data_IF_819368786483
#
_entry.id   IF_819368786483
#
_cell.length_a   1.000
_cell.length_b   1.000
_cell.length_c   1.000
_cell.angle_alpha   90.00
_cell.angle_beta   90.00
_cell.angle_gamma   90.00
#
_symmetry.space_group_name_H-M   'P 1'
#
loop_
_entity.id
_entity.type
_entity.pdbx_description
1 polymer ?
#
# COMPACT_ATOMS: atom_id res chain seq x y z
N UNK A 1 -21.66 -8.30 -26.62
CA UNK A 1 -20.50 -7.86 -25.89
C UNK A 1 -19.66 -9.36 -26.53
N UNK A 2 -18.30 -9.01 -27.32
CA UNK A 2 -17.79 -10.32 -27.55
C UNK A 2 -16.79 -10.61 -26.49
N UNK A 3 -16.49 -11.87 -25.87
CA UNK A 3 -15.55 -12.06 -25.20
C UNK A 3 -13.97 -12.41 -25.73
N UNK A 4 -13.47 -11.52 -25.80
CA UNK A 4 -11.85 -11.44 -26.14
C UNK A 4 -11.02 -13.02 -25.93
N UNK A 5 -10.08 -13.23 -26.78
CA UNK A 5 -9.14 -14.35 -26.67
C UNK A 5 -8.73 -14.11 -26.14
N UNK A 6 -8.02 -15.73 -25.26
CA UNK A 6 -6.94 -15.90 -24.24
C UNK A 6 -5.75 -15.99 -24.98
N UNK A 7 -5.02 -14.97 -24.36
CA UNK A 7 -3.68 -15.00 -25.10
C UNK A 7 -3.02 -15.90 -24.55
N UNK A 8 -1.83 -16.87 -24.76
CA UNK A 8 -0.68 -17.58 -24.45
C UNK A 8 -0.20 -16.92 -23.75
N UNK A 9 0.62 -16.20 -22.80
CA UNK A 9 1.69 -15.54 -22.34
C UNK A 9 2.58 -16.76 -21.88
N UNK A 10 3.65 -16.88 -21.73
CA UNK A 10 5.00 -17.73 -21.76
C UNK A 10 5.88 -16.71 -20.99
N UNK A 11 6.14 -17.30 -19.54
CA UNK A 11 7.52 -17.02 -18.32
C UNK A 11 7.07 -17.35 -17.24
N UNK A 12 8.41 -17.20 -16.43
CA UNK A 12 8.17 -17.48 -15.39
C UNK A 12 7.51 -16.42 -14.74
N UNK A 13 6.70 -16.86 -13.72
CA UNK A 13 6.35 -15.81 -12.82
C UNK A 13 6.74 -16.34 -11.02
N UNK A 14 7.68 -16.11 -10.73
CA UNK A 14 8.03 -15.89 -9.47
C UNK A 14 7.20 -15.40 -8.74
N UNK A 15 6.22 -16.07 -8.26
CA UNK A 15 5.58 -15.78 -7.18
C UNK A 15 6.75 -15.14 -5.76
N UNK A 16 6.37 -13.24 -6.16
CA UNK A 16 7.35 -12.72 -5.27
C UNK A 16 6.30 -12.93 -3.57
N UNK A 17 6.63 -13.45 -2.91
CA UNK A 17 5.49 -13.99 -1.73
C UNK A 17 5.51 -12.27 -1.22
N UNK A 18 4.83 -11.78 -0.80
CA UNK A 18 3.90 -10.56 0.05
C UNK A 18 4.07 -11.55 1.21
N UNK A 19 5.09 -10.60 1.89
CA UNK A 19 5.92 -11.55 3.27
C UNK A 19 4.72 -10.97 4.17
N UNK A 20 4.08 -10.10 4.18
CA UNK A 20 3.04 -9.55 5.25
C UNK A 20 1.66 -9.38 4.51
N UNK A 21 0.74 -9.91 4.54
CA UNK A 21 -1.07 -8.96 4.39
C UNK A 21 -2.14 -8.64 5.53
N UNK A 22 -2.01 -7.60 5.45
CA UNK A 22 -2.91 -6.91 6.47
C UNK A 22 -4.28 -6.53 6.03
N UNK A 23 -5.39 -7.61 6.21
CA UNK A 23 -6.67 -7.13 5.64
C UNK A 23 -8.08 -7.00 6.79
N UNK A 24 -8.89 -6.47 5.92
CA UNK A 24 -10.21 -6.04 6.99
C UNK A 24 -9.87 -4.78 8.13
N UNK A 25 -10.65 -4.56 8.69
CA UNK A 25 -11.51 -3.24 9.18
C UNK A 25 -10.10 -3.27 9.95
N UNK A 26 -9.31 -1.58 10.14
CA UNK A 26 -8.37 -1.41 11.11
C UNK A 26 -6.90 -2.05 10.79
N UNK A 27 -6.48 -2.79 9.59
CA UNK A 27 -5.47 -3.15 9.18
C UNK A 27 -4.54 -1.78 9.27
N UNK A 28 -5.47 -0.90 8.99
CA UNK A 28 -3.73 0.28 9.23
C UNK A 28 -2.95 0.31 10.17
N UNK A 29 -4.08 0.20 11.43
CA UNK A 29 -3.18 0.56 12.18
C UNK A 29 -2.21 -0.82 13.21
N UNK A 30 -2.07 -1.51 11.80
CA UNK A 30 -0.36 -2.20 12.40
C UNK A 30 0.55 -1.68 11.15
N UNK A 31 0.65 -0.15 10.25
CA UNK A 31 1.18 0.20 9.57
C UNK A 31 2.95 0.83 10.63
N UNK A 32 2.39 0.92 11.88
CA UNK A 32 3.51 1.66 13.30
C UNK A 32 4.70 0.15 12.90
N UNK A 33 3.52 -1.00 13.80
CA UNK A 33 4.48 -2.30 13.59
C UNK A 33 5.13 -2.46 12.59
N UNK A 34 4.46 -2.58 11.49
CA UNK A 34 5.52 -2.73 10.27
C UNK A 34 6.79 -2.02 9.96
N UNK A 35 6.71 -0.86 9.76
CA UNK A 35 7.58 0.42 9.81
C UNK A 35 8.67 0.31 10.73
N UNK A 36 8.47 -0.25 12.19
CA UNK A 36 9.20 -0.55 13.43
C UNK A 36 10.00 -1.59 12.81
N UNK A 37 9.90 -2.34 12.35
CA UNK A 37 10.51 -4.02 12.36
C UNK A 37 11.42 -3.82 11.72
N UNK A 38 11.39 -3.08 10.47
CA UNK A 38 12.20 -2.81 9.37
C UNK A 38 12.72 -1.21 9.51
N UNK A 39 12.59 -0.50 10.59
CA UNK A 39 13.67 0.64 11.52
C UNK A 39 13.81 1.57 10.12
N UNK A 40 12.22 1.62 9.89
CA UNK A 40 11.55 2.43 8.77
C UNK A 40 11.67 3.69 9.54
N UNK A 41 12.78 5.20 9.33
CA UNK A 41 12.49 6.69 10.16
C UNK A 41 12.26 7.78 9.10
N UNK A 42 12.07 7.23 8.28
CA UNK A 42 11.03 8.21 7.18
C UNK A 42 10.65 7.70 6.06
N UNK A 43 9.32 7.69 5.48
CA UNK A 43 8.44 7.14 4.13
C UNK A 43 8.49 8.36 3.60
N UNK A 44 8.51 8.31 2.20
CA UNK A 44 7.18 8.87 1.14
C UNK A 44 6.18 7.89 0.88
N UNK A 45 4.94 8.28 1.05
CA UNK A 45 3.90 8.36 0.65
C UNK A 45 3.52 8.43 -1.03
N UNK A 46 3.13 7.59 -1.38
CA UNK A 46 3.41 7.72 -2.57
C UNK A 46 1.54 7.28 -2.89
N UNK A 47 0.54 8.49 -3.62
CA UNK A 47 -0.77 7.97 -3.69
C UNK A 47 -1.60 8.96 -4.94
N UNK A 48 -2.47 8.20 -5.21
CA UNK A 48 -3.23 9.23 -6.39
C UNK A 48 -4.02 10.30 -5.71
N UNK A 49 -4.14 11.75 -6.89
CA UNK A 49 -5.12 12.37 -6.90
C UNK A 49 -6.34 12.57 -5.98
N UNK A 50 -7.18 11.64 -6.31
CA UNK A 50 -8.52 11.67 -5.47
C UNK A 50 -8.52 10.62 -4.56
N UNK A 51 -7.22 9.81 -4.26
CA UNK A 51 -7.97 9.39 -2.54
C UNK A 51 -6.70 11.07 -1.87
N UNK A 52 -5.86 11.89 -2.19
CA UNK A 52 -5.21 12.63 -1.54
C UNK A 52 -6.79 14.21 -1.48
N UNK A 53 -7.39 14.34 -2.40
CA UNK A 53 -7.76 15.41 -2.13
C UNK A 53 -9.55 14.89 -1.68
N UNK A 54 -9.75 13.52 -2.09
CA UNK A 54 -11.81 13.51 -1.90
C UNK A 54 -11.76 12.71 -1.01
N UNK A 55 -10.69 12.13 -0.33
CA UNK A 55 -11.21 11.51 1.00
C UNK A 55 -10.32 11.59 2.13
N UNK A 56 -10.11 11.10 3.26
CA UNK A 56 -9.46 11.17 4.48
C UNK A 56 -8.35 9.91 4.81
N UNK A 57 -8.19 9.54 3.49
CA UNK A 57 -7.57 7.99 3.77
C UNK A 57 -6.15 8.45 4.21
N UNK A 58 -5.44 9.80 3.54
CA UNK A 58 -4.19 9.78 3.44
C UNK A 58 -3.92 10.07 4.63
N UNK A 59 -4.73 11.03 5.18
CA UNK A 59 -4.00 11.26 6.57
C UNK A 59 -4.84 10.13 8.02
N UNK A 60 -5.44 9.30 7.43
CA UNK A 60 -5.29 7.98 8.01
C UNK A 60 -4.35 7.10 8.19
N UNK A 61 -3.80 7.30 7.32
CA UNK A 61 -2.00 6.43 6.62
C UNK A 61 -1.22 6.96 7.28
N UNK A 62 -1.21 8.71 6.99
CA UNK A 62 0.06 9.69 7.61
C UNK A 62 -0.13 8.98 9.40
N UNK A 63 -1.28 9.37 10.01
CA UNK A 63 -1.64 9.23 11.27
C UNK A 63 -1.15 8.10 12.05
N UNK A 64 -1.16 6.83 11.23
CA UNK A 64 -1.07 5.45 11.85
C UNK A 64 0.21 5.07 11.03
N UNK A 65 1.14 5.99 10.99
CA UNK A 65 2.63 5.80 10.49
C UNK A 65 3.55 6.42 11.90
N UNK A 66 2.74 7.33 12.91
CA UNK A 66 3.50 7.33 13.98
C UNK A 66 4.08 8.32 13.47
N UNK A 67 3.98 9.65 12.40
CA UNK A 67 4.34 10.41 12.29
C UNK A 67 5.87 10.20 11.14
N UNK A 68 6.44 8.84 10.91
CA UNK A 68 7.15 8.33 9.75
C UNK A 68 7.31 9.04 8.62
N UNK A 69 5.84 8.98 8.29
CA UNK A 69 5.46 9.86 6.24
C UNK A 69 5.65 10.94 6.64
N UNK A 70 6.83 11.40 6.08
CA UNK A 70 7.74 12.75 5.88
C UNK A 70 6.93 13.55 4.75
N UNK A 71 6.36 12.96 3.75
CA UNK A 71 5.95 13.77 2.72
C UNK A 71 4.89 12.71 1.99
N UNK A 72 4.05 13.71 0.93
CA UNK A 72 2.98 12.68 0.39
C UNK A 72 3.45 13.42 -1.11
N UNK A 73 3.16 12.13 -2.44
CA UNK A 73 3.28 12.49 -3.78
C UNK A 73 1.82 12.15 -4.47
#
# INVERSE_FOLDING_TARGET
MTIPEKKKIEGAFTLLPIEDVFYGEGCVNKLEEVLSRYDIQKALLITGKTLFNETKLVQKVINASEGRIKSVF
#
